data_IF_065538194348
#
_entry.id   IF_065538194348
#
_cell.length_a   1.000
_cell.length_b   1.000
_cell.length_c   1.000
_cell.angle_alpha   90.00
_cell.angle_beta   90.00
_cell.angle_gamma   90.00
#
_symmetry.space_group_name_H-M   'P 1'
#
loop_
_entity.id
_entity.type
_entity.pdbx_description
1 polymer ?
#
# COMPACT_ATOMS: atom_id res chain seq x y z
N UNK A 1 93.33 -23.58 -12.45
CA UNK A 1 93.79 -24.72 -11.16
C UNK A 1 94.98 -25.87 -12.14
N UNK A 2 95.88 -25.36 -11.87
CA UNK A 2 97.40 -26.44 -12.00
C UNK A 2 97.17 -27.82 -11.12
N UNK A 3 96.63 -29.01 -11.56
CA UNK A 3 96.90 -29.59 -10.87
C UNK A 3 97.61 -30.63 -10.53
N UNK A 4 98.12 -30.15 -9.53
CA UNK A 4 99.40 -31.07 -8.67
C UNK A 4 99.21 -32.81 -9.31
N UNK A 5 98.00 -33.06 -9.13
CA UNK A 5 97.68 -34.60 -10.16
C UNK A 5 97.90 -35.03 -11.64
N UNK A 6 97.36 -33.85 -12.34
CA UNK A 6 97.61 -34.08 -13.57
C UNK A 6 99.40 -34.23 -13.84
N UNK A 7 99.93 -32.83 -13.39
CA UNK A 7 101.61 -33.38 -13.47
C UNK A 7 102.00 -34.85 -12.85
N UNK A 8 101.30 -35.51 -11.93
CA UNK A 8 101.98 -36.46 -11.32
C UNK A 8 101.72 -37.42 -12.32
N UNK A 9 100.63 -37.74 -13.03
CA UNK A 9 99.93 -38.27 -14.15
C UNK A 9 100.80 -38.23 -15.60
N UNK A 10 101.59 -37.12 -15.73
CA UNK A 10 102.34 -36.82 -16.71
C UNK A 10 103.53 -37.47 -16.23
N UNK A 11 104.30 -36.81 -15.40
CA UNK A 11 105.64 -37.60 -14.65
C UNK A 11 105.78 -39.21 -14.90
N UNK A 12 104.50 -39.89 -14.52
CA UNK A 12 104.46 -41.51 -14.11
C UNK A 12 104.28 -41.69 -15.83
N UNK A 13 103.50 -40.86 -16.94
CA UNK A 13 103.93 -41.41 -18.32
C UNK A 13 105.14 -41.32 -18.81
N UNK A 14 105.77 -40.17 -18.67
CA UNK A 14 107.14 -39.93 -19.08
C UNK A 14 107.80 -41.02 -18.46
N UNK A 15 108.09 -41.40 -16.80
CA UNK A 15 108.85 -42.37 -16.30
C UNK A 15 108.58 -44.14 -17.00
N UNK A 16 107.17 -43.94 -17.46
CA UNK A 16 106.68 -45.07 -18.24
C UNK A 16 107.50 -45.46 -19.67
N UNK A 17 107.84 -44.47 -20.53
CA UNK A 17 108.41 -43.70 -21.45
C UNK A 17 109.45 -44.23 -21.46
N UNK A 18 110.82 -43.76 -20.66
CA UNK A 18 112.39 -43.97 -20.44
C UNK A 18 112.39 -45.09 -20.19
N UNK A 19 111.56 -45.73 -19.46
CA UNK A 19 111.58 -47.59 -18.95
C UNK A 19 111.44 -48.18 -20.40
N UNK A 20 110.62 -47.86 -21.02
CA UNK A 20 109.98 -48.63 -22.57
C UNK A 20 111.71 -48.49 -23.45
N UNK A 21 112.08 -47.44 -23.54
CA UNK A 21 112.92 -46.81 -24.35
C UNK A 21 114.60 -47.45 -23.72
N UNK A 22 114.56 -47.47 -22.65
CA UNK A 22 115.59 -48.33 -22.28
C UNK A 22 115.68 -50.04 -22.38
N UNK A 23 114.36 -50.56 -22.26
CA UNK A 23 114.40 -51.87 -22.15
C UNK A 23 114.31 -52.64 -23.67
N UNK A 24 114.26 -51.12 -24.92
CA UNK A 24 113.43 -51.96 -26.19
C UNK A 24 115.24 -52.39 -26.86
N UNK A 25 114.90 -53.70 -27.60
CA UNK A 25 115.95 -54.48 -28.11
C UNK A 25 116.08 -53.39 -29.50
N UNK A 26 117.83 -53.54 -29.82
CA UNK A 26 117.93 -53.12 -30.98
C UNK A 26 116.92 -53.40 -32.96
N UNK A 27 116.76 -54.25 -32.45
CA UNK A 27 115.81 -54.97 -33.68
C UNK A 27 114.20 -53.97 -33.68
N UNK A 28 113.97 -53.45 -32.84
CA UNK A 28 112.67 -52.16 -32.45
C UNK A 28 112.88 -51.10 -32.75
N UNK A 29 114.32 -50.30 -32.64
CA UNK A 29 114.89 -49.18 -32.67
C UNK A 29 114.26 -48.07 -33.53
N UNK A 30 113.50 -48.91 -34.65
CA UNK A 30 112.61 -48.07 -36.08
C UNK A 30 111.52 -47.83 -35.87
N UNK A 31 111.07 -48.45 -34.29
CA UNK A 31 109.67 -48.20 -33.82
C UNK A 31 109.32 -47.50 -32.99
N UNK A 32 107.86 -46.78 -32.69
CA UNK A 32 107.82 -45.46 -31.43
C UNK A 32 108.51 -46.94 -30.04
N UNK A 33 108.50 -46.64 -28.75
CA UNK A 33 108.77 -47.38 -27.62
C UNK A 33 107.08 -48.21 -27.71
N UNK A 34 105.89 -46.97 -27.53
CA UNK A 34 104.32 -47.85 -27.18
C UNK A 34 103.92 -48.43 -28.55
N UNK A 35 104.49 -48.65 -29.78
CA UNK A 35 104.54 -49.14 -31.11
C UNK A 35 104.83 -50.71 -30.20
N UNK A 36 105.82 -50.93 -29.59
CA UNK A 36 106.94 -52.05 -29.19
C UNK A 36 106.33 -52.68 -28.48
N UNK A 37 106.00 -52.00 -27.03
CA UNK A 37 105.46 -52.36 -25.92
C UNK A 37 104.03 -52.24 -26.07
N UNK A 38 103.21 -52.27 -27.01
CA UNK A 38 101.74 -52.24 -27.23
C UNK A 38 100.75 -53.08 -25.98
N UNK A 39 100.96 -54.51 -25.82
CA UNK A 39 100.18 -54.91 -24.99
C UNK A 39 100.55 -53.93 -23.30
N UNK A 40 101.42 -53.84 -23.15
CA UNK A 40 101.43 -52.90 -22.06
C UNK A 40 100.96 -51.43 -21.91
N UNK A 41 100.85 -50.83 -22.70
CA UNK A 41 100.02 -49.32 -23.42
C UNK A 41 98.67 -49.92 -23.31
N UNK A 42 98.84 -50.69 -23.67
CA UNK A 42 96.86 -51.45 -24.42
C UNK A 42 96.68 -51.50 -22.53
N UNK A 43 97.09 -51.98 -22.01
CA UNK A 43 96.35 -52.08 -20.56
C UNK A 43 96.25 -50.73 -19.63
N UNK A 44 97.43 -49.69 -19.84
CA UNK A 44 97.08 -48.55 -18.95
C UNK A 44 96.11 -47.52 -19.95
N UNK A 45 96.19 -48.24 -21.24
CA UNK A 45 94.63 -46.85 -21.88
C UNK A 45 93.46 -47.70 -21.25
N UNK A 46 93.70 -49.23 -20.86
CA UNK A 46 92.02 -49.86 -20.46
C UNK A 46 91.82 -49.56 -18.95
N UNK A 47 92.60 -49.19 -18.45
CA UNK A 47 92.93 -48.63 -16.65
C UNK A 47 92.04 -47.17 -16.85
N UNK A 48 92.91 -46.50 -18.00
CA UNK A 48 92.26 -45.10 -18.04
C UNK A 48 90.81 -45.08 -18.49
N UNK A 49 90.62 -45.98 -19.69
CA UNK A 49 88.86 -46.30 -19.87
C UNK A 49 88.23 -46.24 -19.42
N UNK A 50 88.52 -47.25 -18.45
CA UNK A 50 87.79 -47.79 -17.09
C UNK A 50 87.45 -46.28 -16.26
N UNK A 51 88.19 -45.82 -15.92
CA UNK A 51 88.25 -44.58 -15.08
C UNK A 51 87.29 -43.35 -15.79
N UNK A 52 87.48 -43.26 -17.30
CA UNK A 52 86.77 -42.41 -17.88
C UNK A 52 85.24 -42.81 -18.08
N UNK A 53 85.28 -44.45 -18.17
CA UNK A 53 83.78 -44.93 -18.31
C UNK A 53 83.00 -44.93 -16.91
N UNK A 54 83.92 -45.09 -16.02
CA UNK A 54 83.35 -44.91 -14.52
C UNK A 54 82.38 -43.50 -14.25
N UNK A 55 83.84 -42.26 -14.26
CA UNK A 55 83.36 -41.09 -14.53
C UNK A 55 82.02 -40.79 -15.53
N UNK A 56 81.93 -40.81 -16.40
CA UNK A 56 80.82 -41.08 -17.37
C UNK A 56 79.41 -41.87 -16.91
N UNK A 57 79.57 -42.56 -16.18
CA UNK A 57 78.42 -43.74 -15.63
C UNK A 57 77.94 -42.65 -14.74
N UNK A 58 78.82 -42.42 -13.74
CA UNK A 58 78.37 -41.62 -12.73
C UNK A 58 77.74 -40.21 -12.94
N UNK A 59 78.10 -39.11 -14.10
CA UNK A 59 78.05 -38.08 -14.09
C UNK A 59 76.48 -38.76 -15.49
N UNK A 60 76.33 -39.54 -15.92
CA UNK A 60 74.66 -39.86 -16.36
C UNK A 60 73.65 -40.31 -15.27
N UNK A 61 74.26 -40.80 -14.06
CA UNK A 61 73.35 -40.97 -13.01
C UNK A 61 72.92 -39.73 -12.87
N UNK A 62 73.84 -38.54 -11.99
CA UNK A 62 73.35 -36.99 -11.53
C UNK A 62 72.50 -36.36 -12.92
N UNK A 63 73.00 -36.30 -14.07
CA UNK A 63 72.23 -35.68 -15.12
C UNK A 63 70.66 -36.12 -14.96
N UNK A 64 70.40 -38.08 -14.75
CA UNK A 64 69.07 -38.39 -14.64
C UNK A 64 68.28 -37.92 -13.74
N UNK A 65 69.19 -38.01 -12.04
CA UNK A 65 68.22 -37.56 -11.21
C UNK A 65 68.01 -36.25 -10.89
N UNK A 66 68.91 -35.38 -11.66
CA UNK A 66 68.45 -34.06 -11.89
C UNK A 66 67.14 -33.89 -13.01
N UNK A 67 67.15 -34.54 -13.83
CA UNK A 67 66.36 -34.58 -15.08
C UNK A 67 65.02 -34.86 -13.81
N UNK A 68 64.73 -36.12 -13.67
CA UNK A 68 63.67 -36.52 -12.60
C UNK A 68 63.50 -35.51 -11.62
N UNK A 69 64.00 -34.67 -11.22
CA UNK A 69 64.17 -33.99 -9.82
C UNK A 69 63.50 -32.23 -10.57
N UNK A 70 63.77 -31.74 -11.99
CA UNK A 70 63.25 -30.83 -12.43
C UNK A 70 62.20 -30.95 -13.31
N UNK A 71 61.78 -32.43 -13.71
CA UNK A 71 60.23 -32.65 -14.30
C UNK A 71 58.98 -33.02 -12.77
N UNK A 72 59.95 -33.17 -11.70
CA UNK A 72 58.97 -33.11 -10.53
C UNK A 72 58.64 -31.63 -10.49
N UNK A 73 59.78 -30.65 -10.10
CA UNK A 73 59.58 -29.41 -9.94
C UNK A 73 58.86 -28.97 -11.57
N UNK A 74 58.65 -28.74 -12.53
CA UNK A 74 57.62 -28.60 -13.65
C UNK A 74 56.06 -29.01 -13.65
N UNK A 75 55.86 -30.35 -12.84
CA UNK A 75 54.55 -30.65 -12.62
C UNK A 75 54.26 -30.02 -11.59
N UNK A 76 54.99 -29.60 -10.85
CA UNK A 76 54.45 -28.75 -9.06
C UNK A 76 54.12 -27.45 -9.58
N UNK A 77 55.27 -26.67 -10.48
CA UNK A 77 54.89 -25.34 -10.88
C UNK A 77 53.76 -25.27 -11.82
N UNK A 78 53.17 -26.48 -12.63
CA UNK A 78 52.45 -26.61 -13.69
C UNK A 78 51.27 -26.29 -12.64
N UNK A 79 51.06 -27.21 -11.77
CA UNK A 79 49.85 -27.45 -10.75
C UNK A 79 49.45 -26.46 -9.66
N UNK A 80 50.70 -25.57 -8.94
CA UNK A 80 50.83 -24.40 -8.17
C UNK A 80 49.73 -23.27 -9.36
N UNK A 81 50.44 -23.15 -11.22
CA UNK A 81 50.02 -22.33 -12.00
C UNK A 81 51.56 -21.34 -11.53
N UNK A 82 52.37 -21.76 -10.89
CA UNK A 82 53.97 -20.66 -10.71
C UNK A 82 54.28 -20.60 -12.13
N UNK A 83 55.44 -19.64 -12.66
CA UNK A 83 56.50 -19.63 -13.32
C UNK A 83 57.09 -20.27 -13.07
N UNK A 84 57.62 -21.14 -13.80
CA UNK A 84 58.64 -22.26 -14.09
C UNK A 84 59.97 -21.57 -13.95
N UNK A 85 60.67 -22.17 -12.72
CA UNK A 85 62.66 -21.56 -12.61
C UNK A 85 63.48 -21.68 -13.66
N UNK A 86 63.84 -20.19 -14.05
CA UNK A 86 65.07 -20.58 -15.03
C UNK A 86 66.49 -21.18 -14.52
N UNK A 87 66.84 -22.24 -15.22
CA UNK A 87 67.94 -23.41 -15.08
C UNK A 87 68.97 -22.64 -15.36
N UNK A 88 69.77 -22.42 -14.57
CA UNK A 88 71.34 -21.83 -15.32
C UNK A 88 71.91 -22.98 -15.47
N UNK A 89 73.07 -22.12 -16.66
CA UNK A 89 73.40 -23.05 -17.27
C UNK A 89 74.78 -23.41 -16.84
N UNK A 90 75.23 -24.45 -15.62
CA UNK A 90 75.52 -24.69 -14.82
C UNK A 90 76.60 -25.86 -15.07
N UNK A 91 77.77 -25.84 -15.59
CA UNK A 91 78.94 -26.76 -15.65
C UNK A 91 78.99 -27.92 -14.39
N UNK A 92 78.77 -27.61 -13.50
CA UNK A 92 78.95 -28.68 -12.02
C UNK A 92 77.11 -28.92 -11.94
N UNK A 93 77.78 -30.51 -11.80
CA UNK A 93 76.19 -31.06 -11.95
C UNK A 93 75.41 -31.02 -10.42
N UNK A 94 76.65 -31.03 -9.40
CA UNK A 94 76.10 -31.57 -8.20
C UNK A 94 75.85 -29.88 -7.73
N UNK A 95 76.28 -28.96 -7.86
CA UNK A 95 75.74 -27.37 -7.99
C UNK A 95 74.41 -26.93 -8.95
N UNK A 96 74.13 -27.94 -9.97
CA UNK A 96 72.89 -28.38 -10.38
C UNK A 96 71.51 -27.97 -9.87
N UNK A 97 72.51 -29.87 -9.04
CA UNK A 97 71.06 -30.57 -7.98
C UNK A 97 70.89 -29.81 -6.84
N UNK A 98 71.58 -29.25 -6.07
CA UNK A 98 71.48 -28.26 -5.07
C UNK A 98 70.60 -26.77 -5.34
N UNK A 99 70.72 -26.24 -6.54
CA UNK A 99 69.78 -25.49 -7.15
C UNK A 99 68.32 -26.19 -7.21
N UNK A 100 68.32 -27.32 -7.96
CA UNK A 100 66.79 -27.66 -7.85
C UNK A 100 66.03 -28.04 -6.78
N UNK A 101 66.61 -28.95 -5.99
CA UNK A 101 66.67 -29.00 -4.97
C UNK A 101 65.82 -28.18 -3.89
N UNK A 102 66.63 -26.95 -4.11
CA UNK A 102 66.69 -25.28 -3.05
C UNK A 102 65.20 -24.70 -3.66
N UNK A 103 64.88 -25.02 -4.98
CA UNK A 103 63.77 -24.11 -6.06
C UNK A 103 62.53 -25.55 -5.83
N UNK A 104 62.40 -26.84 -5.66
CA UNK A 104 61.76 -27.70 -5.12
C UNK A 104 61.18 -27.25 -4.14
N UNK A 105 61.94 -26.92 -3.09
CA UNK A 105 61.65 -26.52 -1.64
C UNK A 105 60.94 -25.04 -1.30
N UNK A 106 61.32 -23.83 -2.35
CA UNK A 106 60.69 -22.84 -2.63
C UNK A 106 59.26 -23.06 -2.62
N UNK A 107 58.88 -23.76 -3.80
CA UNK A 107 57.88 -24.21 -4.49
C UNK A 107 56.98 -24.73 -3.49
N UNK A 108 57.50 -26.01 -2.63
CA UNK A 108 56.81 -26.81 -1.59
C UNK A 108 56.02 -25.76 -0.39
N UNK A 109 56.97 -24.57 0.12
CA UNK A 109 56.75 -23.30 1.33
C UNK A 109 55.51 -22.80 0.27
N UNK A 110 55.98 -22.24 -0.89
CA UNK A 110 54.27 -21.26 -1.66
C UNK A 110 53.21 -22.35 -1.54
N UNK A 111 53.37 -23.57 -1.96
CA UNK A 111 52.20 -24.50 -1.93
C UNK A 111 51.60 -25.07 -0.91
N UNK A 112 52.41 -24.89 0.19
CA UNK A 112 51.70 -24.58 1.88
C UNK A 112 51.01 -23.80 2.58
N UNK A 113 51.75 -22.32 1.83
CA UNK A 113 51.14 -21.16 2.38
C UNK A 113 49.62 -20.52 1.71
N UNK A 114 49.71 -21.21 0.27
CA UNK A 114 48.50 -21.15 -0.39
C UNK A 114 47.30 -21.90 -0.06
N UNK A 115 47.83 -23.54 0.16
CA UNK A 115 46.64 -24.43 1.34
C UNK A 115 46.40 -23.87 2.36
N UNK A 116 47.08 -23.35 3.11
CA UNK A 116 46.90 -22.69 4.69
C UNK A 116 45.63 -21.57 4.20
N UNK A 117 45.99 -20.61 2.97
CA UNK A 117 44.86 -19.22 2.59
C UNK A 117 44.18 -19.79 2.61
N UNK A 118 43.91 -21.06 1.60
CA UNK A 118 42.31 -21.75 0.87
C UNK A 118 41.72 -22.10 2.35
N UNK A 119 42.03 -22.89 3.17
CA UNK A 119 41.68 -23.33 4.70
C UNK A 119 40.91 -22.09 4.77
N UNK A 120 41.58 -21.15 5.24
CA UNK A 120 41.37 -20.17 6.21
C UNK A 120 39.90 -19.49 5.27
N UNK A 121 40.17 -18.82 4.10
CA UNK A 121 39.07 -18.55 3.02
C UNK A 121 37.81 -19.23 3.08
N UNK A 122 37.98 -20.02 3.28
CA UNK A 122 36.77 -21.92 3.15
C UNK A 122 36.16 -21.46 4.52
N UNK A 123 37.06 -21.68 5.64
CA UNK A 123 35.94 -21.16 6.74
C UNK A 123 35.46 -19.87 6.60
N UNK A 124 36.29 -18.75 6.21
CA UNK A 124 34.99 -17.46 6.37
C UNK A 124 34.30 -17.56 6.00
N UNK A 125 34.05 -18.22 4.26
CA UNK A 125 33.28 -18.76 3.40
C UNK A 125 31.53 -19.35 4.25
N UNK A 126 31.70 -20.56 4.86
CA UNK A 126 31.21 -20.98 6.13
C UNK A 126 30.67 -20.75 7.41
N UNK A 127 31.70 -19.41 7.37
CA UNK A 127 30.84 -18.84 8.55
C UNK A 127 30.09 -17.79 8.08
N UNK A 128 30.20 -17.13 7.04
CA UNK A 128 29.18 -16.19 6.15
C UNK A 128 27.65 -16.94 5.98
N UNK A 129 28.28 -18.17 5.60
CA UNK A 129 26.53 -18.98 5.05
C UNK A 129 26.19 -19.13 6.13
N UNK A 130 26.73 -19.54 7.52
CA UNK A 130 25.61 -19.78 8.92
C UNK A 130 25.06 -19.02 9.42
N UNK A 131 25.84 -17.76 9.16
CA UNK A 131 24.98 -16.22 9.46
C UNK A 131 23.92 -15.62 8.64
N UNK A 132 23.85 -15.86 7.42
CA UNK A 132 22.64 -15.72 6.33
C UNK A 132 22.22 -17.01 6.00
N UNK A 133 21.42 -17.86 6.29
CA UNK A 133 20.69 -19.00 6.66
C UNK A 133 19.61 -18.87 5.34
N UNK A 134 19.31 -17.56 4.45
CA UNK A 134 18.62 -16.90 3.56
C UNK A 134 18.96 -17.30 2.05
N UNK A 135 20.87 -17.18 2.27
CA UNK A 135 21.40 -17.12 0.74
C UNK A 135 21.41 -19.01 0.50
N UNK A 136 20.46 -18.96 -0.66
CA UNK A 136 20.29 -20.52 -0.99
C UNK A 136 22.14 -20.30 -1.61
N UNK A 137 22.50 -21.47 -0.79
CA UNK A 137 23.58 -22.12 -1.75
C UNK A 137 24.10 -22.45 -3.33
N UNK A 138 22.63 -22.41 -3.94
CA UNK A 138 22.30 -22.62 -5.45
C UNK A 138 22.84 -21.31 -6.22
N UNK A 139 23.20 -20.67 -5.59
CA UNK A 139 23.93 -18.95 -5.88
C UNK A 139 25.13 -19.46 -6.71
N UNK A 140 25.83 -20.02 -5.90
CA UNK A 140 27.49 -19.63 -5.50
C UNK A 140 27.78 -20.96 -6.96
N UNK A 141 27.17 -21.69 -6.93
CA UNK A 141 27.46 -23.07 -7.82
C UNK A 141 27.41 -22.81 -9.01
N UNK A 142 26.47 -21.87 -9.65
CA UNK A 142 27.02 -21.15 -10.72
C UNK A 142 27.75 -20.50 -11.92
N UNK A 143 29.17 -20.70 -10.82
CA UNK A 143 30.07 -20.13 -11.59
C UNK A 143 30.88 -21.17 -11.93
N UNK A 144 30.95 -22.31 -11.67
CA UNK A 144 31.83 -23.54 -12.31
C UNK A 144 31.03 -24.30 -12.73
N UNK A 145 31.30 -24.54 -14.17
CA UNK A 145 30.14 -25.28 -15.15
C UNK A 145 29.92 -26.64 -15.07
N UNK A 146 29.68 -27.16 -13.82
CA UNK A 146 29.73 -28.52 -13.65
C UNK A 146 28.38 -28.92 -12.61
N UNK A 147 26.99 -28.83 -12.47
CA UNK A 147 26.28 -28.24 -11.80
C UNK A 147 25.93 -29.91 -10.48
N UNK A 148 26.73 -30.60 -10.47
CA UNK A 148 26.60 -31.85 -10.16
C UNK A 148 27.11 -32.21 -8.42
N UNK A 149 28.16 -31.46 -7.98
CA UNK A 149 29.16 -32.08 -7.01
C UNK A 149 28.73 -31.37 -6.04
N UNK A 150 28.08 -30.54 -5.30
CA UNK A 150 27.95 -30.16 -4.23
C UNK A 150 26.52 -30.39 -3.42
N UNK A 151 25.48 -31.28 -4.26
CA UNK A 151 24.27 -31.82 -3.62
C UNK A 151 24.13 -32.55 -2.72
N UNK A 152 25.24 -33.64 -2.08
CA UNK A 152 25.21 -34.31 -1.54
C UNK A 152 27.07 -34.36 -0.64
N UNK A 153 27.23 -33.60 -0.02
CA UNK A 153 28.28 -33.26 0.81
C UNK A 153 27.84 -34.02 2.06
N UNK A 154 27.37 -35.40 2.21
CA UNK A 154 26.77 -35.88 3.24
C UNK A 154 28.13 -36.56 3.25
N UNK A 155 28.71 -36.37 4.71
CA UNK A 155 29.90 -37.01 5.09
C UNK A 155 30.56 -38.60 4.52
N UNK A 156 31.26 -38.12 3.33
CA UNK A 156 32.41 -39.51 3.34
C UNK A 156 33.66 -38.24 3.10
N UNK A 157 34.27 -39.39 4.88
CA UNK A 157 35.31 -38.66 5.14
C UNK A 157 36.32 -39.45 3.93
N UNK A 158 36.06 -39.01 2.62
CA UNK A 158 37.08 -39.11 1.55
C UNK A 158 38.06 -37.56 1.78
N UNK A 159 38.76 -37.60 2.38
CA UNK A 159 39.79 -36.21 2.21
C UNK A 159 40.24 -35.45 0.85
N UNK A 160 38.99 -34.79 0.05
CA UNK A 160 39.19 -34.47 -1.50
C UNK A 160 40.24 -33.09 -1.14
N UNK A 161 41.78 -33.67 -1.10
CA UNK A 161 42.66 -32.55 -1.64
C UNK A 161 42.47 -32.17 -2.78
N UNK A 162 41.21 -31.07 -2.37
CA UNK A 162 41.34 -30.31 -4.27
C UNK A 162 43.07 -29.87 -4.30
N UNK A 163 42.65 -29.70 -5.53
CA UNK A 163 44.14 -29.31 -6.56
C UNK A 163 44.61 -27.76 -5.87
N UNK A 164 45.83 -27.41 -5.20
CA UNK A 164 46.47 -26.48 -4.76
C UNK A 164 46.27 -25.88 -5.87
N UNK A 165 45.66 -24.93 -6.23
CA UNK A 165 46.04 -23.71 -7.33
C UNK A 165 46.39 -22.46 -6.51
N UNK A 166 47.10 -21.00 -7.64
CA UNK A 166 46.82 -19.64 -7.21
C UNK A 166 45.60 -19.38 -7.87
N UNK A 167 45.13 -19.98 -9.03
CA UNK A 167 43.76 -19.41 -10.09
C UNK A 167 42.53 -20.14 -8.52
N UNK A 168 43.03 -21.25 -7.74
CA UNK A 168 41.58 -21.53 -7.44
C UNK A 168 41.97 -20.83 -6.06
N UNK A 169 42.21 -20.34 -5.30
CA UNK A 169 42.99 -19.27 -4.54
C UNK A 169 41.70 -18.40 -4.54
N UNK A 170 42.46 -17.68 -5.69
CA UNK A 170 41.35 -16.08 -6.50
C UNK A 170 39.79 -16.04 -6.58
N UNK A 171 39.37 -17.14 -7.34
CA UNK A 171 38.67 -17.88 -7.46
C UNK A 171 37.56 -17.96 -5.84
N UNK A 172 37.95 -18.63 -4.89
CA UNK A 172 37.41 -18.65 -3.39
C UNK A 172 37.31 -17.31 -2.77
N UNK A 173 38.65 -16.37 -2.89
CA UNK A 173 38.72 -14.88 -2.83
C UNK A 173 37.93 -14.40 -3.27
N UNK A 174 37.49 -14.28 -4.50
CA UNK A 174 36.23 -13.67 -5.38
C UNK A 174 34.72 -13.86 -4.90
N UNK A 175 34.63 -15.68 -4.52
CA UNK A 175 33.59 -16.11 -4.20
C UNK A 175 33.50 -14.97 -2.29
N UNK A 176 34.23 -15.32 -1.55
CA UNK A 176 33.85 -14.76 -0.45
C UNK A 176 33.58 -13.16 -0.02
N UNK A 177 34.46 -12.48 -1.02
CA UNK A 177 33.95 -11.15 -1.23
C UNK A 177 32.57 -10.93 -2.22
N UNK A 178 32.36 -11.52 -3.24
CA UNK A 178 30.45 -11.84 -3.50
C UNK A 178 29.81 -12.00 -2.01
N UNK A 179 30.27 -12.57 -1.30
CA UNK A 179 29.27 -13.20 -0.28
C UNK A 179 29.17 -12.32 1.02
N UNK A 180 30.08 -11.55 1.05
CA UNK A 180 30.34 -10.33 2.10
C UNK A 180 29.16 -9.50 1.50
N UNK A 181 29.23 -8.53 0.18
CA UNK A 181 29.00 -8.20 0.03
C UNK A 181 27.14 -8.19 -0.44
N UNK A 182 27.21 -9.40 -0.53
CA UNK A 182 25.45 -10.28 -0.77
C UNK A 182 24.95 -10.09 0.65
N UNK A 183 25.85 -10.41 1.95
CA UNK A 183 25.37 -9.85 3.09
C UNK A 183 24.72 -8.93 3.71
N UNK A 184 26.00 -7.80 3.17
CA UNK A 184 25.68 -6.67 3.56
C UNK A 184 24.54 -6.22 2.71
N UNK A 185 24.48 -6.37 1.39
CA UNK A 185 22.94 -6.27 0.86
C UNK A 185 21.28 -6.29 1.54
N UNK A 186 22.11 -7.81 2.10
CA UNK A 186 20.82 -8.22 2.62
C UNK A 186 20.11 -8.05 4.02
N UNK A 187 21.58 -7.53 5.02
CA UNK A 187 21.26 -6.72 6.15
C UNK A 187 20.68 -5.68 6.48
N UNK A 188 21.01 -4.38 5.02
CA UNK A 188 20.51 -3.62 4.74
C UNK A 188 18.81 -3.43 4.52
N UNK A 189 19.12 -4.43 3.73
CA UNK A 189 17.24 -4.52 2.85
C UNK A 189 16.38 -4.71 4.47
N UNK A 190 17.20 -5.81 5.20
CA UNK A 190 16.63 -6.94 6.50
C UNK A 190 15.84 -5.08 7.43
N UNK A 191 16.77 -4.04 7.59
CA UNK A 191 16.70 -2.87 8.71
C UNK A 191 16.29 -2.13 8.01
N UNK A 192 15.82 -1.76 6.77
CA UNK A 192 14.85 -1.31 6.12
C UNK A 192 13.61 -1.49 6.20
N UNK A 193 13.51 -2.94 6.09
CA UNK A 193 11.85 -3.44 6.14
C UNK A 193 11.82 -3.63 7.65
N UNK A 194 12.77 -3.77 8.69
CA UNK A 194 12.05 -3.50 9.51
C UNK A 194 11.81 -1.97 10.37
N UNK A 195 12.18 -1.12 10.02
CA UNK A 195 12.01 0.65 9.80
C UNK A 195 11.18 1.33 9.72
N UNK A 196 10.42 0.31 8.41
CA UNK A 196 8.78 0.39 7.49
C UNK A 196 7.99 0.45 8.74
N UNK A 197 8.10 -1.05 8.86
CA UNK A 197 7.68 -1.77 9.91
C UNK A 197 7.34 -1.11 10.94
N UNK A 198 8.38 -0.55 12.11
CA UNK A 198 8.05 -0.06 13.39
C UNK A 198 7.44 1.21 12.87
N UNK A 199 7.12 1.93 11.49
CA UNK A 199 6.63 3.05 11.42
C UNK A 199 5.07 2.40 11.20
N UNK A 200 4.92 1.79 10.85
CA UNK A 200 3.46 1.04 10.26
C UNK A 200 2.96 0.93 11.84
N UNK A 201 3.31 0.03 12.61
CA UNK A 201 2.99 -0.47 14.13
C UNK A 201 2.56 1.21 14.95
N UNK A 202 3.55 1.91 14.77
CA UNK A 202 3.67 2.88 15.59
C UNK A 202 2.56 4.21 15.22
N UNK A 203 1.76 4.27 13.49
CA UNK A 203 0.93 4.60 12.92
C UNK A 203 -0.40 3.85 13.32
N UNK A 204 -0.33 2.67 13.34
CA UNK A 204 -1.26 1.98 14.14
C UNK A 204 -1.70 1.68 15.19
N UNK A 205 -1.08 2.05 16.29
CA UNK A 205 -0.74 2.36 17.59
C UNK A 205 -1.11 0.73 18.28
N UNK A 206 -0.20 -0.16 17.64
CA UNK A 206 -0.40 -1.21 17.83
C UNK A 206 1.30 -1.35 18.18
N UNK A 207 1.65 -2.47 19.12
CA UNK A 207 2.62 -3.24 19.42
C UNK A 207 2.69 -4.62 19.17
N UNK A 208 3.23 -5.08 18.27
CA UNK A 208 3.39 -6.17 17.72
C UNK A 208 4.41 -6.74 18.52
N UNK A 209 4.91 -8.24 19.31
CA UNK A 209 5.88 -8.56 19.69
C UNK A 209 6.64 -9.40 18.28
N UNK A 210 5.72 -9.99 17.59
CA UNK A 210 6.20 -10.38 16.21
C UNK A 210 7.37 -10.17 15.42
N UNK A 211 7.13 -9.21 15.93
CA UNK A 211 8.20 -8.02 14.81
C UNK A 211 9.44 -7.70 15.29
N UNK A 212 10.60 -8.12 14.68
CA UNK A 212 11.96 -8.12 15.65
C UNK A 212 13.04 -8.34 14.46
N UNK A 213 14.48 -7.60 14.35
CA UNK A 213 15.06 -7.50 13.29
C UNK A 213 15.88 -8.14 13.33
N UNK A 214 16.00 -9.40 14.02
CA UNK A 214 17.10 -10.64 14.28
C UNK A 214 15.70 -11.67 12.76
N UNK A 215 14.91 -11.71 12.26
CA UNK A 215 13.85 -12.27 11.52
C UNK A 215 14.37 -12.84 10.41
N UNK A 216 14.35 -13.57 10.04
CA UNK A 216 14.48 -13.98 7.99
C UNK A 216 13.60 -13.02 7.27
N UNK A 217 14.14 -12.59 5.75
CA UNK A 217 14.03 -11.33 5.28
C UNK A 217 12.19 -11.57 5.18
N UNK A 218 12.08 -12.93 4.39
CA UNK A 218 11.18 -13.07 3.91
C UNK A 218 9.91 -13.07 4.46
N UNK A 219 9.60 -13.63 5.93
CA UNK A 219 9.21 -13.39 6.95
C UNK A 219 8.77 -11.54 7.49
N UNK A 220 9.92 -10.97 7.48
CA UNK A 220 9.86 -9.24 7.66
C UNK A 220 9.21 -9.07 6.11
N UNK A 221 9.25 -9.37 5.21
CA UNK A 221 8.34 -9.12 3.89
C UNK A 221 6.89 -9.36 4.09
N UNK A 222 6.21 -10.33 4.53
CA UNK A 222 5.36 -11.01 4.60
C UNK A 222 4.49 -9.71 6.15
N UNK A 223 4.84 -9.76 6.67
CA UNK A 223 4.98 -8.59 7.91
C UNK A 223 4.29 -7.34 7.30
N UNK A 224 5.57 -7.02 6.49
CA UNK A 224 5.47 -5.50 6.04
C UNK A 224 4.41 -5.55 4.86
N UNK A 225 4.08 -6.71 4.22
CA UNK A 225 2.85 -6.56 3.40
C UNK A 225 1.67 -6.81 3.91
N UNK A 226 1.59 -6.98 5.21
CA UNK A 226 0.48 -7.34 5.78
C UNK A 226 0.02 -5.90 6.53
N UNK A 227 0.83 -5.49 7.24
CA UNK A 227 0.78 -3.91 7.94
C UNK A 227 0.59 -3.06 6.84
N UNK A 228 1.11 -3.19 5.73
CA UNK A 228 0.92 -2.08 4.83
C UNK A 228 -0.44 -2.28 4.19
N UNK A 229 -0.93 -2.94 4.10
CA UNK A 229 -2.28 -3.35 3.55
C UNK A 229 -3.30 -2.70 5.00
N UNK A 230 -2.85 -2.90 6.44
CA UNK A 230 -4.33 -2.51 7.03
C UNK A 230 -4.04 -1.26 7.62
N UNK A 231 -2.32 -0.56 6.76
CA UNK A 231 -2.68 0.93 7.22
C UNK A 231 -3.33 1.73 5.92
N UNK A 232 -3.18 0.94 4.89
CA UNK A 232 -4.14 1.68 3.48
C UNK A 232 -5.77 1.35 4.05
N UNK A 233 -5.97 0.59 4.09
CA UNK A 233 -7.51 0.02 4.85
C UNK A 233 -8.09 1.58 5.71
N UNK A 234 -7.08 1.24 6.84
CA UNK A 234 -7.81 2.51 7.76
C UNK A 234 -7.72 3.84 7.28
N UNK A 235 -6.70 3.93 6.46
CA UNK A 235 -6.24 5.31 5.90
C UNK A 235 -7.90 5.73 4.77
N UNK A 236 -7.78 4.92 4.25
CA UNK A 236 -9.92 4.79 3.25
C UNK A 236 -10.58 4.85 4.70
N UNK A 237 -10.87 4.43 5.30
CA UNK A 237 -11.90 4.40 6.46
C UNK A 237 -12.03 5.69 7.07
N UNK A 238 -11.16 6.02 7.61
CA UNK A 238 -10.63 7.78 7.93
C UNK A 238 -11.13 8.77 6.86
N UNK A 239 -10.55 8.67 6.05
CA UNK A 239 -10.80 9.25 4.92
C UNK A 239 -12.68 9.67 4.69
N UNK A 240 -12.97 8.66 4.56
CA UNK A 240 -14.75 8.25 4.27
C UNK A 240 -15.36 8.52 5.45
N UNK A 241 -14.92 8.30 6.48
CA UNK A 241 -15.84 8.50 7.57
C UNK A 241 -15.93 10.33 8.26
N UNK A 242 -14.98 11.01 7.77
CA UNK A 242 -14.32 12.27 7.66
C UNK A 242 -14.86 13.21 6.62
N UNK A 243 -15.27 12.69 5.12
CA UNK A 243 -15.77 13.21 4.78
C UNK A 243 -17.57 13.08 4.97
N UNK A 244 -17.89 12.07 5.56
CA UNK A 244 -19.69 11.76 5.91
C UNK A 244 -19.77 12.38 7.00
N UNK A 245 -18.91 12.57 8.24
CA UNK A 245 -19.28 13.75 9.11
C UNK A 245 -19.16 15.41 8.98
N UNK A 246 -18.12 15.56 8.03
CA UNK A 246 -18.27 17.12 7.86
C UNK A 246 -19.41 17.22 6.64
N UNK A 247 -20.26 16.41 5.84
CA UNK A 247 -21.50 16.74 5.46
C UNK A 247 -22.72 16.80 6.29
N UNK A 248 -22.48 15.93 7.69
CA UNK A 248 -23.32 15.95 8.43
C UNK A 248 -23.05 17.59 9.51
N UNK A 249 -22.11 17.39 9.33
CA UNK A 249 -21.84 19.06 10.72
C UNK A 249 -22.36 20.44 9.75
N UNK A 250 -22.02 20.13 8.18
CA UNK A 250 -22.41 20.92 7.32
C UNK A 250 -24.21 21.48 7.43
N UNK A 251 -24.32 20.08 7.51
CA UNK A 251 -26.46 20.41 7.46
C UNK A 251 -26.92 20.71 8.52
N UNK A 252 -26.33 20.06 9.55
CA UNK A 252 -26.73 20.39 11.09
C UNK A 252 -26.27 21.86 11.15
N UNK A 253 -25.58 22.55 10.34
CA UNK A 253 -24.98 23.95 11.16
C UNK A 253 -24.12 23.99 12.49
N UNK A 254 -23.46 22.72 12.72
CA UNK A 254 -22.33 22.45 13.81
C UNK A 254 -20.89 23.00 13.67
N UNK A 255 -20.38 23.16 14.33
CA UNK A 255 -18.77 23.83 14.30
C UNK A 255 -17.87 22.28 13.80
N UNK A 256 -16.92 22.36 12.92
CA UNK A 256 -16.96 21.51 12.26
C UNK A 256 -15.55 21.05 13.21
N UNK A 257 -15.85 19.94 13.77
CA UNK A 257 -14.44 19.05 14.46
C UNK A 257 -13.29 18.71 13.94
N UNK A 258 -12.08 19.33 14.64
CA UNK A 258 -10.64 18.74 14.38
C UNK A 258 -10.45 17.46 14.34
N UNK A 259 -10.57 16.68 12.99
CA UNK A 259 -10.13 15.14 12.91
C UNK A 259 -9.09 14.85 13.25
N UNK A 260 -8.76 14.16 14.19
CA UNK A 260 -7.11 13.67 14.54
C UNK A 260 -6.87 12.15 13.42
N UNK A 261 -5.74 12.56 12.76
CA UNK A 261 -5.61 11.50 11.38
C UNK A 261 -4.42 10.27 11.79
N UNK A 262 -4.89 9.90 13.07
CA UNK A 262 -4.17 8.44 13.76
C UNK A 262 -5.17 7.28 13.84
N UNK A 263 -4.25 6.70 13.05
CA UNK A 263 -4.93 5.23 12.38
C UNK A 263 -5.12 4.13 13.97
N UNK A 264 -5.41 4.56 14.97
CA UNK A 264 -5.65 3.44 16.29
C UNK A 264 -7.11 3.45 16.19
N UNK A 265 -7.55 2.10 16.30
CA UNK A 265 -8.47 1.40 16.78
C UNK A 265 -9.85 2.32 17.51
N UNK A 266 -8.97 2.72 18.58
CA UNK A 266 -9.77 4.02 19.30
C UNK A 266 -10.04 5.14 18.64
N UNK A 267 -9.34 6.13 17.72
CA UNK A 267 -9.95 6.66 16.98
C UNK A 267 -10.78 6.52 16.03
N UNK A 268 -10.36 5.45 14.83
CA UNK A 268 -11.48 4.89 14.77
C UNK A 268 -12.73 4.58 14.64
N UNK A 269 -12.68 3.98 16.28
CA UNK A 269 -14.36 4.09 16.94
C UNK A 269 -14.95 5.54 17.09
N UNK A 270 -14.25 6.45 17.81
CA UNK A 270 -14.18 7.48 17.98
C UNK A 270 -15.31 8.74 17.21
N UNK A 271 -14.90 8.47 15.42
CA UNK A 271 -15.13 8.70 14.13
C UNK A 271 -16.36 8.43 14.01
N UNK A 272 -16.48 6.89 14.56
CA UNK A 272 -17.82 6.38 13.86
C UNK A 272 -18.81 6.47 14.81
N UNK A 273 -18.74 6.69 16.08
CA UNK A 273 -19.38 6.92 17.24
C UNK A 273 -19.89 8.74 17.04
N UNK A 274 -18.99 9.25 16.54
CA UNK A 274 -19.73 10.70 16.51
C UNK A 274 -20.26 10.74 14.71
N UNK A 275 -19.98 10.04 14.21
CA UNK A 275 -20.85 10.10 12.76
C UNK A 275 -22.50 9.48 13.12
N UNK A 276 -22.41 8.54 14.05
CA UNK A 276 -23.68 8.50 14.65
C UNK A 276 -24.63 8.98 15.21
N UNK A 277 -23.81 9.57 16.18
CA UNK A 277 -24.52 10.52 16.96
C UNK A 277 -24.90 11.94 16.32
N UNK A 278 -23.93 12.12 14.97
CA UNK A 278 -24.47 13.22 13.94
C UNK A 278 -25.90 12.52 13.27
N UNK A 279 -25.84 11.32 12.68
CA UNK A 279 -26.75 11.01 12.36
C UNK A 279 -28.33 10.78 12.75
N UNK A 280 -28.37 10.73 14.22
CA UNK A 280 -29.05 10.81 15.47
C UNK A 280 -29.32 12.11 15.52
N UNK A 281 -29.00 12.88 15.89
CA UNK A 281 -29.38 14.52 15.81
C UNK A 281 -29.60 14.57 14.52
N UNK A 282 -29.09 14.72 13.53
CA UNK A 282 -30.06 15.18 11.89
C UNK A 282 -31.59 14.58 12.00
N UNK A 283 -31.79 13.66 12.39
CA UNK A 283 -32.92 12.42 12.64
C UNK A 283 -33.94 13.15 13.61
N UNK A 284 -33.39 13.84 14.37
CA UNK A 284 -34.15 14.53 15.78
C UNK A 284 -34.61 15.18 15.55
N UNK A 285 -33.61 16.37 14.71
CA UNK A 285 -33.96 17.87 13.93
C UNK A 285 -35.27 17.76 13.04
N UNK A 286 -35.37 16.60 11.99
CA UNK A 286 -36.16 16.30 10.69
C UNK A 286 -37.47 15.91 11.76
N UNK A 287 -37.80 15.21 12.57
CA UNK A 287 -38.41 14.99 13.29
C UNK A 287 -39.40 16.25 14.21
N UNK A 288 -39.03 16.95 14.65
CA UNK A 288 -38.84 18.20 15.29
C UNK A 288 -39.50 19.19 14.24
N UNK A 289 -38.64 19.65 12.95
CA UNK A 289 -39.31 19.91 12.08
C UNK A 289 -40.86 19.41 11.16
N UNK A 290 -40.92 17.95 10.92
CA UNK A 290 -42.02 17.59 10.72
C UNK A 290 -42.97 17.80 11.42
N UNK A 291 -43.17 17.56 12.79
CA UNK A 291 -43.81 17.07 13.87
C UNK A 291 -44.59 18.74 13.70
N UNK A 292 -43.62 20.03 13.80
CA UNK A 292 -44.33 21.38 13.54
C UNK A 292 -44.83 22.04 12.48
N UNK A 293 -44.50 21.52 11.38
CA UNK A 293 -45.17 21.71 9.99
C UNK A 293 -46.36 20.62 10.32
N UNK A 294 -46.40 19.58 10.30
CA UNK A 294 -47.58 19.11 10.24
C UNK A 294 -48.78 19.71 11.25
N UNK A 295 -47.77 20.23 12.55
CA UNK A 295 -49.11 20.67 13.53
C UNK A 295 -49.66 22.09 12.55
N UNK A 296 -48.75 23.02 12.06
CA UNK A 296 -49.51 23.82 11.28
C UNK A 296 -50.25 23.46 10.19
N UNK A 297 -50.11 22.32 9.24
CA UNK A 297 -50.78 22.70 7.84
C UNK A 297 -52.13 21.77 8.68
N UNK A 298 -52.38 20.61 9.36
CA UNK A 298 -53.61 20.30 10.01
C UNK A 298 -54.55 21.56 10.40
N UNK A 299 -54.06 22.75 10.80
CA UNK A 299 -54.43 23.50 11.48
C UNK A 299 -55.21 24.50 10.29
N UNK A 300 -54.46 25.08 8.88
CA UNK A 300 -54.29 25.70 7.98
C UNK A 300 -55.54 24.43 7.00
N UNK A 301 -55.37 23.11 7.23
CA UNK A 301 -56.16 22.55 6.25
C UNK A 301 -58.04 22.16 7.24
N UNK A 302 -58.19 22.23 8.38
CA UNK A 302 -59.05 22.55 8.96
C UNK A 302 -59.82 24.03 9.14
N UNK A 303 -59.16 24.83 8.78
CA UNK A 303 -59.22 26.54 8.37
C UNK A 303 -60.10 26.47 7.36
N UNK A 304 -59.55 25.79 6.00
CA UNK A 304 -59.73 25.78 4.84
C UNK A 304 -61.35 24.40 4.85
N UNK A 305 -61.52 23.80 5.07
CA UNK A 305 -62.18 22.65 4.99
C UNK A 305 -61.78 21.27 4.20
N UNK A 306 -60.43 21.37 4.74
CA UNK A 306 -59.38 20.41 3.63
C UNK A 306 -59.64 19.27 4.06
N UNK A 307 -59.28 18.15 3.91
CA UNK A 307 -58.84 16.90 3.81
C UNK A 307 -57.34 16.81 4.56
N UNK A 308 -56.82 16.00 5.98
CA UNK A 308 -55.49 15.82 5.87
C UNK A 308 -55.24 15.07 5.08
N UNK A 309 -53.76 15.75 4.25
CA UNK A 309 -52.61 14.51 3.69
C UNK A 309 -51.38 13.85 4.43
N UNK A 310 -51.34 12.69 4.60
CA UNK A 310 -50.42 12.65 5.61
C UNK A 310 -48.78 12.44 4.63
N UNK A 311 -48.26 12.94 4.64
CA UNK A 311 -46.96 12.85 4.52
C UNK A 311 -45.57 12.45 4.70
N UNK A 312 -44.98 11.72 3.61
CA UNK A 312 -43.70 10.93 4.44
C UNK A 312 -42.59 11.57 5.17
N UNK A 313 -42.00 11.10 6.85
CA UNK A 313 -40.73 11.72 6.83
C UNK A 313 -39.69 11.66 6.45
N UNK A 314 -39.28 12.64 5.11
CA UNK A 314 -38.41 12.58 4.99
C UNK A 314 -38.54 14.06 4.84
N UNK A 315 -36.88 14.34 4.09
CA UNK A 315 -36.54 16.55 4.12
C UNK A 315 -37.29 16.41 2.75
N UNK A 316 -38.24 15.82 1.83
CA UNK A 316 -38.42 15.95 0.60
C UNK A 316 -39.93 15.99 1.30
N UNK A 317 -40.56 15.05 1.84
CA UNK A 317 -41.97 15.36 2.46
C UNK A 317 -42.32 16.75 3.55
N UNK A 318 -41.12 17.02 4.10
CA UNK A 318 -40.97 18.07 4.51
C UNK A 318 -40.80 19.85 3.55
N UNK A 319 -40.12 19.51 2.61
CA UNK A 319 -40.30 20.40 1.72
C UNK A 319 -41.44 20.67 0.93
N UNK A 320 -42.18 19.70 1.02
CA UNK A 320 -43.94 19.46 0.49
C UNK A 320 -44.43 20.27 1.21
N UNK A 321 -44.72 19.90 2.25
CA UNK A 321 -45.36 19.90 3.76
C UNK A 321 -45.28 22.11 3.34
N UNK A 322 -43.93 22.57 3.57
CA UNK A 322 -43.60 23.81 3.71
C UNK A 322 -44.53 24.75 2.07
N UNK A 323 -44.17 23.95 1.16
CA UNK A 323 -44.54 24.28 0.17
C UNK A 323 -46.15 24.85 0.24
N UNK A 324 -47.09 23.69 0.41
CA UNK A 324 -48.25 24.01 0.24
C UNK A 324 -48.88 24.87 1.85
N UNK A 325 -47.89 25.20 3.27
CA UNK A 325 -48.18 25.68 3.90
C UNK A 325 -47.92 27.32 3.59
N UNK A 326 -46.78 27.62 2.28
CA UNK A 326 -46.86 28.86 1.97
C UNK A 326 -47.75 28.93 1.16
N UNK A 327 -48.41 28.21 0.55
CA UNK A 327 -49.75 28.44 -0.89
C UNK A 327 -51.27 28.29 0.22
N UNK A 328 -51.24 28.06 1.38
CA UNK A 328 -52.48 28.29 2.26
C UNK A 328 -52.32 29.54 3.28
N UNK A 329 -51.29 29.51 3.26
CA UNK A 329 -51.22 31.01 4.28
C UNK A 329 -51.30 31.99 3.93
N UNK A 330 -50.76 32.34 2.13
CA UNK A 330 -50.91 33.52 0.90
C UNK A 330 -52.41 33.85 1.12
N UNK A 331 -53.02 32.52 1.53
CA UNK A 331 -54.72 33.08 0.90
C UNK A 331 -55.39 33.09 2.25
N UNK A 332 -54.69 33.25 3.34
CA UNK A 332 -55.77 33.10 4.86
C UNK A 332 -55.96 34.18 5.36
N UNK A 333 -55.43 35.08 4.84
CA UNK A 333 -55.62 36.88 5.85
C UNK A 333 -57.20 37.18 4.93
N UNK A 334 -57.29 36.91 3.44
CA UNK A 334 -58.39 37.13 2.54
C UNK A 334 -59.56 36.05 2.57
N UNK A 335 -59.07 34.76 3.24
CA UNK A 335 -60.20 33.89 3.10
C UNK A 335 -60.90 33.82 4.59
N UNK A 336 -60.50 34.23 5.70
CA UNK A 336 -60.77 34.51 6.99
C UNK A 336 -61.43 35.63 7.19
N UNK A 337 -61.01 36.55 6.13
CA UNK A 337 -62.31 37.97 6.15
C UNK A 337 -63.44 37.92 5.47
N UNK A 338 -63.34 36.77 3.69
CA UNK A 338 -64.66 36.71 3.32
C UNK A 338 -65.47 35.72 3.64
N UNK A 339 -64.59 34.40 4.80
CA UNK A 339 -65.79 33.94 5.83
C UNK A 339 -66.04 34.60 6.88
N UNK A 340 -65.46 35.60 7.62
CA UNK A 340 -66.35 36.74 8.29
C UNK A 340 -67.30 37.29 8.31
N UNK A 341 -67.12 37.82 7.08
CA UNK A 341 -68.21 38.41 6.09
C UNK A 341 -69.23 37.86 5.83
N UNK A 342 -69.51 36.33 5.47
CA UNK A 342 -70.49 35.06 5.28
C UNK A 342 -70.71 34.92 6.98
N UNK A 343 -70.65 34.99 7.88
CA UNK A 343 -70.38 34.58 9.34
C UNK A 343 -71.96 35.89 9.64
N UNK A 344 -71.17 36.79 9.53
CA UNK A 344 -71.99 38.07 9.40
C UNK A 344 -73.47 38.46 8.99
N UNK A 345 -72.81 37.83 7.57
CA UNK A 345 -74.38 37.74 6.77
C UNK A 345 -75.19 37.06 7.24
N UNK A 346 -74.64 35.85 7.61
CA UNK A 346 -75.69 34.62 7.66
C UNK A 346 -76.50 35.11 9.26
N UNK A 347 -75.60 35.75 10.35
CA UNK A 347 -76.22 36.07 11.58
C UNK A 347 -77.38 37.28 11.37
N UNK A 348 -76.76 38.26 10.24
CA UNK A 348 -78.13 38.76 9.85
C UNK A 348 -79.34 38.97 9.59
N UNK A 349 -79.03 37.80 8.20
CA UNK A 349 -80.41 37.00 8.01
C UNK A 349 -80.99 36.57 9.17
N UNK A 350 -80.21 35.87 9.54
CA UNK A 350 -81.14 35.14 11.05
C UNK A 350 -82.13 36.11 11.68
N UNK A 351 -81.30 36.90 12.00
CA UNK A 351 -82.07 38.02 12.73
C UNK A 351 -83.29 38.55 12.07
N UNK A 352 -82.96 38.99 10.70
CA UNK A 352 -83.79 39.84 10.17
C UNK A 352 -85.09 38.74 9.66
N UNK A 353 -84.81 37.21 9.97
CA UNK A 353 -85.93 36.40 9.49
C UNK A 353 -86.40 36.37 10.93
N UNK A 354 -86.12 36.13 12.15
CA UNK A 354 -86.48 36.26 13.43
C UNK A 354 -87.43 37.05 13.55
N UNK A 355 -87.17 38.49 13.35
CA UNK A 355 -87.59 39.93 13.40
C UNK A 355 -89.16 39.76 12.74
N UNK A 356 -88.71 38.95 11.23
CA UNK A 356 -90.16 39.31 10.33
C UNK A 356 -90.86 38.08 10.97
N UNK A 357 -90.42 36.97 11.15
CA UNK A 357 -91.60 36.06 12.24
C UNK A 357 -92.15 36.88 13.21
N UNK A 358 -91.85 37.54 14.36
CA UNK A 358 -92.49 38.40 15.39
C UNK A 358 -92.80 40.22 14.90
N UNK A 359 -92.74 39.87 13.51
CA UNK A 359 -93.45 41.13 12.95
C UNK A 359 -94.95 40.62 12.23
N UNK A 360 -94.93 39.24 11.81
CA UNK A 360 -95.89 38.42 11.32
C UNK A 360 -97.18 38.17 12.47
N UNK A 361 -96.69 38.40 13.77
CA UNK A 361 -97.73 38.19 14.82
C UNK A 361 -98.71 39.29 15.31
N UNK A 362 -100.20 39.05 14.22
CA UNK A 362 -100.92 40.44 14.83
C UNK A 362 -101.29 40.80 16.18
N UNK A 363 -100.54 40.31 17.09
CA UNK A 363 -100.36 40.72 18.43
C UNK A 363 -99.65 41.56 18.60
N UNK A 364 -98.87 42.11 17.85
CA UNK A 364 -98.02 43.26 18.04
C UNK A 364 -97.85 44.72 18.20
N UNK A 365 -99.28 44.46 16.78
CA UNK A 365 -99.86 46.31 17.41
C UNK A 365 -100.31 46.55 18.77
N UNK A 366 -100.76 45.43 19.78
CA UNK A 366 -101.44 45.81 21.22
C UNK A 366 -99.80 46.06 22.16
N UNK A 367 -98.96 45.74 21.50
CA UNK A 367 -97.28 46.06 22.61
C UNK A 367 -97.13 47.52 22.54
N UNK A 368 -96.23 48.17 22.91
CA UNK A 368 -95.57 49.24 23.46
C UNK A 368 -95.33 49.87 22.11
N UNK A 369 -95.85 51.47 21.23
CA UNK A 369 -95.38 51.74 20.23
C UNK A 369 -93.82 51.88 20.40
N UNK A 370 -92.98 52.23 21.92
CA UNK A 370 -91.48 52.01 21.34
C UNK A 370 -91.08 50.86 20.26
N UNK A 371 -91.78 49.89 20.75
CA UNK A 371 -91.15 48.67 20.20
C UNK A 371 -91.44 48.91 18.49
N UNK A 372 -92.54 49.38 18.26
CA UNK A 372 -93.07 49.50 16.41
C UNK A 372 -92.06 50.56 15.90
N UNK A 373 -91.52 51.36 16.74
CA UNK A 373 -90.52 52.32 16.40
C UNK A 373 -89.07 51.81 16.22
N UNK A 374 -88.93 50.68 17.01
CA UNK A 374 -87.48 50.60 16.95
C UNK A 374 -87.39 49.33 15.97
N UNK A 375 -88.46 48.22 15.74
CA UNK A 375 -88.71 47.94 14.38
C UNK A 375 -88.31 48.17 13.28
N UNK A 376 -89.17 49.76 13.04
CA UNK A 376 -88.89 50.73 11.81
C UNK A 376 -87.53 50.89 11.44
N UNK A 377 -86.86 51.43 12.54
CA UNK A 377 -85.24 51.88 12.43
C UNK A 377 -84.73 50.42 12.13
N UNK A 378 -84.69 49.22 12.98
CA UNK A 378 -84.36 47.93 12.52
C UNK A 378 -84.48 47.80 11.10
N UNK A 379 -85.58 48.09 10.21
CA UNK A 379 -85.59 47.78 8.86
C UNK A 379 -85.08 48.71 8.20
N UNK A 380 -84.88 49.74 8.82
CA UNK A 380 -84.49 50.79 7.56
C UNK A 380 -82.83 51.00 7.45
N UNK A 381 -82.40 49.93 8.83
CA UNK A 381 -81.14 49.54 8.82
C UNK A 381 -80.72 48.32 8.50
N UNK A 382 -80.91 47.57 8.77
CA UNK A 382 -80.82 46.04 8.23
C UNK A 382 -80.41 45.80 7.01
N UNK A 383 -81.75 45.93 6.26
CA UNK A 383 -81.57 46.08 4.83
C UNK A 383 -80.65 46.79 3.98
N UNK A 384 -79.70 47.86 3.99
CA UNK A 384 -79.49 48.82 3.95
C UNK A 384 -77.84 48.23 4.19
N UNK A 385 -77.67 47.75 5.33
CA UNK A 385 -76.23 46.84 5.66
C UNK A 385 -76.15 45.71 5.36
N UNK A 386 -77.55 44.35 4.89
CA UNK A 386 -77.49 43.28 4.38
C UNK A 386 -76.91 43.41 2.80
N UNK A 387 -77.38 44.81 1.98
CA UNK A 387 -76.63 45.01 0.65
C UNK A 387 -75.09 45.62 0.90
N UNK A 388 -74.78 46.18 1.84
CA UNK A 388 -73.03 46.53 2.14
C UNK A 388 -72.43 45.90 2.35
N UNK A 389 -72.90 44.20 3.27
CA UNK A 389 -72.37 43.17 3.62
C UNK A 389 -71.86 42.35 2.27
N UNK A 390 -73.15 42.08 1.91
CA UNK A 390 -73.23 41.78 0.38
C UNK A 390 -72.16 41.80 -0.80
N UNK A 391 -71.96 43.53 -1.24
CA UNK A 391 -71.27 43.81 -1.91
C UNK A 391 -69.32 43.87 -1.09
N UNK A 392 -69.77 43.75 -0.06
CA UNK A 392 -68.20 43.53 0.59
C UNK A 392 -67.80 42.01 0.38
N UNK A 393 -68.58 41.03 0.51
CA UNK A 393 -68.41 39.58 -0.03
C UNK A 393 -68.25 39.12 -1.08
N UNK A 394 -68.61 39.89 -2.26
CA UNK A 394 -68.86 39.94 -3.86
C UNK A 394 -67.03 40.10 -3.95
N UNK A 395 -67.05 41.70 -3.70
CA UNK A 395 -65.75 42.60 -3.81
C UNK A 395 -64.37 41.45 -3.40
N UNK A 396 -64.75 41.14 -1.94
CA UNK A 396 -63.73 40.38 -1.37
C UNK A 396 -63.35 39.05 -2.02
N UNK A 397 -64.22 38.43 -2.61
CA UNK A 397 -64.68 37.36 -3.05
C UNK A 397 -63.88 37.42 -4.51
N UNK A 398 -64.01 38.48 -5.41
CA UNK A 398 -63.83 38.89 -6.67
C UNK A 398 -62.01 39.09 -6.26
N UNK A 399 -61.33 39.82 -5.66
CA UNK A 399 -60.16 39.91 -5.00
C UNK A 399 -59.52 38.95 -4.41
N UNK A 400 -59.60 37.90 -4.35
CA UNK A 400 -59.80 36.60 -3.63
C UNK A 400 -59.45 35.45 -5.23
N UNK A 401 -60.17 35.89 -5.95
CA UNK A 401 -60.00 35.00 -7.28
C UNK A 401 -59.47 35.14 -7.90
N UNK A 402 -58.95 36.84 -8.51
CA UNK A 402 -58.17 37.02 -8.99
C UNK A 402 -56.75 36.51 -8.39
N UNK A 403 -56.32 36.59 -7.40
CA UNK A 403 -55.23 36.28 -6.81
C UNK A 403 -54.62 34.58 -6.85
N UNK A 404 -55.88 33.96 -6.25
CA UNK A 404 -55.90 32.65 -5.79
C UNK A 404 -56.51 31.26 -6.47
N UNK A 405 -57.82 32.48 -7.56
CA UNK A 405 -58.83 31.37 -8.00
C UNK A 405 -59.75 30.94 -7.34
N UNK A 406 -60.76 30.26 -7.53
CA UNK A 406 -62.25 29.79 -7.34
C UNK A 406 -62.08 29.51 -6.13
N UNK A 407 -63.35 30.36 -5.36
CA UNK A 407 -63.63 30.69 -3.93
C UNK A 407 -64.62 29.53 -3.43
N UNK A 408 -64.17 28.49 -3.09
CA UNK A 408 -65.09 27.45 -2.19
C UNK A 408 -65.17 27.61 -0.77
N UNK A 409 -66.34 27.35 -0.23
CA UNK A 409 -67.02 27.65 1.18
C UNK A 409 -67.67 26.42 0.98
N UNK A 410 -67.80 25.51 1.63
CA UNK A 410 -69.29 24.61 2.13
C UNK A 410 -69.41 23.69 0.87
N UNK A 411 -67.85 23.48 0.25
CA UNK A 411 -68.24 22.97 -1.07
C UNK A 411 -68.56 23.07 -2.48
N UNK A 412 -68.80 24.33 -2.02
CA UNK A 412 -69.74 24.97 -3.44
C UNK A 412 -69.07 26.41 -3.42
N UNK A 413 -69.12 26.93 -5.12
CA UNK A 413 -68.61 28.39 -5.29
C UNK A 413 -69.43 29.09 -4.75
N UNK A 414 -69.39 29.69 -3.46
CA UNK A 414 -69.84 30.68 -2.64
C UNK A 414 -70.35 31.76 -3.14
N UNK A 415 -69.76 32.56 -4.45
CA UNK A 415 -69.86 33.77 -5.40
C UNK A 415 -71.38 33.31 -6.20
N UNK A 416 -71.49 32.22 -6.71
CA UNK A 416 -72.50 32.20 -7.43
C UNK A 416 -73.88 31.83 -6.69
N UNK A 417 -73.90 30.87 -5.87
CA UNK A 417 -74.95 30.91 -4.55
C UNK A 417 -75.05 32.24 -3.95
N UNK A 418 -74.52 33.07 -3.60
CA UNK A 418 -74.91 34.45 -3.07
C UNK A 418 -75.52 35.11 -4.43
N UNK A 419 -74.82 35.28 -5.65
CA UNK A 419 -75.40 36.34 -6.61
C UNK A 419 -77.05 35.22 -6.71
N UNK A 420 -76.97 34.09 -6.86
CA UNK A 420 -78.91 33.32 -7.24
C UNK A 420 -79.86 33.84 -6.16
N UNK A 421 -79.16 33.65 -4.48
CA UNK A 421 -79.58 34.04 -3.50
C UNK A 421 -80.36 35.82 -3.48
N UNK A 422 -79.45 36.44 -4.22
CA UNK A 422 -79.79 38.01 -4.14
C UNK A 422 -81.10 38.31 -5.57
N UNK A 423 -80.55 37.52 -6.86
CA UNK A 423 -81.51 37.88 -7.54
C UNK A 423 -83.00 37.46 -7.29
N UNK A 424 -82.76 35.80 -6.81
CA UNK A 424 -84.05 35.46 -6.00
C UNK A 424 -84.88 35.95 -4.77
N UNK A 425 -84.52 36.80 -4.86
CA UNK A 425 -84.72 37.64 -3.62
C UNK A 425 -86.22 39.01 -3.84
N UNK A 426 -87.40 38.56 -3.69
CA UNK A 426 -89.06 39.63 -3.71
C UNK A 426 -88.53 40.68 -2.51
N UNK A 427 -87.93 41.73 -2.87
CA UNK A 427 -87.42 43.10 -2.42
C UNK A 427 -88.86 43.81 -2.88
N UNK A 428 -89.68 44.08 -1.44
CA UNK A 428 -90.60 45.24 -1.57
C UNK A 428 -89.74 46.68 -0.74
N UNK A 429 -89.98 48.04 -1.03
CA UNK A 429 -88.99 48.74 -0.42
C UNK A 429 -88.64 49.10 0.42
N UNK A 430 -90.33 48.36 1.58
CA UNK A 430 -90.02 48.17 2.86
C UNK A 430 -89.92 47.22 3.75
N UNK A 431 -89.89 45.63 3.09
CA UNK A 431 -90.10 44.81 3.58
C UNK A 431 -89.30 43.57 3.01
N UNK A 432 -88.56 42.38 3.85
CA UNK A 432 -87.90 41.42 3.69
C UNK A 432 -88.83 40.25 3.43
N UNK A 433 -89.00 39.94 2.60
CA UNK A 433 -89.83 38.55 2.83
C UNK A 433 -88.63 37.30 2.15
N UNK A 434 -88.91 36.62 3.27
CA UNK A 434 -88.16 35.14 2.76
C UNK A 434 -88.47 34.48 1.80
N UNK A 435 -88.35 33.14 1.24
CA UNK A 435 -89.02 31.94 0.97
C UNK A 435 -89.83 31.82 1.45
N UNK A 436 -90.29 31.64 2.64
CA UNK A 436 -91.71 30.97 3.13
C UNK A 436 -92.57 32.24 3.69
N UNK A 437 -92.44 33.14 2.82
CA UNK A 437 -94.09 34.12 3.07
C UNK A 437 -94.29 34.99 1.38
N UNK A 438 -94.30 33.53 0.31
CA UNK A 438 -94.65 34.31 -0.38
C UNK A 438 -96.39 34.34 -0.70
N UNK A 439 -97.10 35.11 -0.73
CA UNK A 439 -98.61 35.30 -1.30
C UNK A 439 -99.33 34.43 -1.99
N UNK A 440 -98.30 33.80 -2.87
CA UNK A 440 -98.39 33.23 -4.58
C UNK A 440 -98.29 32.12 -4.57
N UNK A 441 -99.35 31.21 -3.99
CA UNK A 441 -99.44 30.12 -4.34
C UNK A 441 -100.05 29.27 -4.01
N UNK A 442 -101.20 29.42 -3.91
CA UNK A 442 -102.81 28.31 -4.03
C UNK A 442 -103.96 29.07 -4.72
N UNK A 443 -103.79 28.78 -5.83
CA UNK A 443 -104.95 28.38 -6.84
C UNK A 443 -104.77 27.56 -7.66
N UNK A 444 -104.95 26.43 -7.56
CA UNK A 444 -105.97 25.56 -7.91
C UNK A 444 -105.86 24.67 -6.95
#
# INVERSE_FOLDING_TARGET
>A
MDSFEIRRVEEKMEKLYDSMVVQMPLEGIKKHPFDWFRQDIDRVVTVIEEVISDFECRRRRAEEEIRMSVDLLNKECVLMECVEPQMPNLCNLELMKAYVENEIGRVAIVRRGVNEKMERVMDEIKEILDEVPDIEFQAIVCMNGEGEYFGKMERKDEEYVGEVSLQRLRELEANRDMLKSEKERREKKRNRLYGELCVFLSRLSVTDLEVRIDQKIFVLEELHKKYNKEVEMRISKVVMLEEQIRRKEVRLDVDCKEVAMNLSEENITRLEEYNEYLGEEQRRRLDEIYEKKKDVLKSLFEMFGMNIIDYERTEEGVEEMTKIIGELESKKELFVLIKSLIDKRSELVDRMNEFEKEASDPRRLFRSSFQLINEEKFRNSAYPNLIKIEEMILKSIDEYEEQFGEFICGGVGYKECLKHEIDNRIVNKTVFINRFDSPSKRRK
#
